data_IF_240567567726
#
_entry.id   IF_240567567726
#
_cell.length_a   1.000
_cell.length_b   1.000
_cell.length_c   1.000
_cell.angle_alpha   90.00
_cell.angle_beta   90.00
_cell.angle_gamma   90.00
#
_symmetry.space_group_name_H-M   'P 1'
#
loop_
_entity.id
_entity.type
_entity.pdbx_description
1 polymer ?
#
# COMPACT_ATOMS: atom_id res chain seq x y z
N UNK A 1 7.85 9.98 1.40
CA UNK A 1 7.09 9.67 2.55
C UNK A 1 5.54 9.95 1.29
N UNK A 2 5.21 8.61 1.16
CA UNK A 2 3.32 8.87 0.39
C UNK A 2 2.38 9.90 1.05
N UNK A 3 2.05 10.87 0.91
CA UNK A 3 0.90 12.07 1.26
C UNK A 3 -0.13 11.50 0.17
N UNK A 4 -1.41 10.90 1.03
CA UNK A 4 -1.91 11.15 2.17
C UNK A 4 -1.05 10.52 2.92
N UNK A 5 -0.76 10.68 4.77
CA UNK A 5 -0.28 9.50 5.34
C UNK A 5 -0.43 8.02 5.17
N UNK A 6 -0.14 7.36 5.02
CA UNK A 6 -0.19 6.27 5.17
C UNK A 6 -0.01 5.23 6.10
N UNK A 7 -1.02 4.72 6.50
CA UNK A 7 -0.32 3.09 7.73
C UNK A 7 -0.92 2.19 6.91
N UNK A 8 0.70 1.33 6.71
CA UNK A 8 0.02 -0.17 6.44
C UNK A 8 0.48 -1.16 7.95
N UNK A 9 -1.15 -1.72 7.59
CA UNK A 9 -1.20 -2.64 8.54
C UNK A 9 -1.39 -4.31 8.32
N UNK A 10 0.14 -5.12 8.62
CA UNK A 10 -0.15 -6.39 8.06
C UNK A 10 -1.53 -7.02 8.96
N UNK A 11 -1.87 -7.89 8.30
CA UNK A 11 -2.71 -9.05 8.72
C UNK A 11 -2.46 -10.40 9.13
N UNK A 12 -1.49 -10.11 8.52
CA UNK A 12 -0.52 -11.99 8.94
C UNK A 12 0.20 -11.62 9.94
N UNK A 13 0.71 -12.00 11.15
CA UNK A 13 1.49 -11.97 12.32
C UNK A 13 3.30 -12.05 11.34
N UNK A 14 4.06 -11.39 11.92
CA UNK A 14 5.26 -11.00 11.14
C UNK A 14 6.54 -11.47 12.64
N UNK A 15 6.72 -12.49 12.41
CA UNK A 15 7.25 -13.61 13.12
C UNK A 15 8.84 -13.19 13.75
N UNK A 16 9.86 -12.77 12.26
CA UNK A 16 11.29 -12.59 12.13
C UNK A 16 11.27 -11.60 11.26
N UNK A 17 12.82 -10.76 11.22
CA UNK A 17 12.62 -9.94 10.37
C UNK A 17 13.01 -10.19 9.24
N UNK A 18 13.16 -11.40 8.63
CA UNK A 18 12.82 -11.92 6.85
C UNK A 18 11.41 -11.15 6.34
N UNK A 19 10.17 -11.94 7.34
CA UNK A 19 9.26 -10.93 7.26
C UNK A 19 9.14 -9.89 7.00
N UNK A 20 9.43 -9.26 8.41
CA UNK A 20 8.78 -7.55 7.98
C UNK A 20 9.86 -7.76 7.22
N UNK A 21 11.11 -7.53 6.09
CA UNK A 21 11.73 -6.85 5.48
C UNK A 21 11.16 -7.22 4.05
N UNK A 22 10.06 -8.32 4.05
CA UNK A 22 9.31 -8.61 2.53
C UNK A 22 8.07 -7.36 2.84
N UNK A 23 7.43 -7.50 4.34
CA UNK A 23 6.39 -5.70 4.30
C UNK A 23 6.74 -4.66 4.14
N UNK A 24 7.78 -4.16 4.98
CA UNK A 24 8.07 -3.53 5.16
C UNK A 24 9.23 -2.77 4.09
N UNK A 25 9.28 -3.28 3.23
CA UNK A 25 10.44 -3.20 1.92
C UNK A 25 9.62 -3.08 0.70
N UNK A 26 9.25 -4.07 -0.42
CA UNK A 26 9.09 -4.31 -1.56
C UNK A 26 7.35 -3.87 -1.29
N UNK A 27 6.49 -4.76 -0.35
CA UNK A 27 4.83 -4.05 0.12
C UNK A 27 5.07 -2.78 0.23
N UNK A 28 5.60 -2.15 1.52
CA UNK A 28 5.58 -0.68 1.57
C UNK A 28 5.43 0.48 0.88
N UNK A 29 7.01 -0.06 -0.47
CA UNK A 29 6.76 0.70 -1.94
C UNK A 29 6.73 0.59 -2.30
N UNK A 30 5.42 -0.54 -2.98
CA UNK A 30 4.56 -0.61 -4.14
C UNK A 30 3.19 0.23 -3.18
N UNK A 31 2.69 0.19 -1.81
CA UNK A 31 1.81 0.76 -1.64
C UNK A 31 1.60 1.90 -2.02
N UNK A 32 3.38 2.88 -1.17
CA UNK A 32 3.32 4.56 -1.47
C UNK A 32 3.43 4.59 -2.49
N UNK A 33 3.85 3.99 -3.54
CA UNK A 33 3.54 4.25 -4.64
C UNK A 33 2.43 4.69 -5.42
N UNK A 34 1.72 3.21 -5.09
CA UNK A 34 0.29 3.69 -5.65
C UNK A 34 -0.54 4.77 -5.24
N UNK A 35 -0.39 4.98 -3.77
CA UNK A 35 -1.05 6.71 -3.63
C UNK A 35 -0.58 7.32 -4.08
N UNK A 36 0.83 7.67 -4.28
CA UNK A 36 1.46 9.01 -4.97
C UNK A 36 0.71 8.94 -6.30
N UNK A 37 0.39 7.62 -6.80
CA UNK A 37 0.25 7.59 -8.68
C UNK A 37 -1.34 8.35 -8.76
N UNK A 38 -2.08 7.54 -7.30
CA UNK A 38 -3.35 8.06 -7.36
C UNK A 38 -3.87 9.68 -7.50
N UNK A 39 -3.07 10.43 -6.44
CA UNK A 39 -2.68 11.65 -6.19
C UNK A 39 -2.91 12.08 -7.52
N UNK A 40 -1.50 11.59 -8.56
CA UNK A 40 -0.86 11.98 -9.70
C UNK A 40 -2.30 11.95 -11.07
N UNK A 41 -2.78 11.22 -11.27
CA UNK A 41 -3.75 10.71 -11.70
C UNK A 41 -5.27 11.56 -11.18
N UNK A 42 -5.31 12.11 -10.04
CA UNK A 42 -6.08 13.16 -9.99
C UNK A 42 -7.71 11.82 -9.14
N UNK A 43 -7.39 10.94 -9.01
CA UNK A 43 -8.32 10.47 -8.39
C UNK A 43 -8.27 10.61 -6.53
N UNK A 44 -7.11 10.69 -6.40
CA UNK A 44 -7.28 11.42 -4.78
C UNK A 44 -7.03 12.54 -4.81
N UNK A 45 -8.03 13.43 -3.96
CA UNK A 45 -7.71 15.10 -4.21
C UNK A 45 -6.41 15.61 -3.51
N UNK A 46 -6.17 16.50 -3.89
CA UNK A 46 -4.85 17.01 -3.46
C UNK A 46 -4.68 17.57 -2.10
N UNK A 47 -6.17 17.80 -1.62
CA UNK A 47 -6.38 18.39 -0.54
C UNK A 47 -6.50 17.49 0.55
N UNK A 48 -6.25 15.95 0.09
CA UNK A 48 -6.78 14.93 1.11
C UNK A 48 -5.04 14.78 1.65
N UNK A 49 -4.13 15.28 0.56
CA UNK A 49 -2.76 14.92 1.09
C UNK A 49 -2.91 15.43 2.80
N UNK A 50 -3.27 16.04 3.23
CA UNK A 50 -3.12 17.41 4.32
C UNK A 50 -3.72 16.88 5.33
N UNK A 51 -5.72 16.52 5.04
CA UNK A 51 -6.58 15.67 5.44
C UNK A 51 -6.36 14.52 6.04
N UNK A 52 -6.15 13.86 5.11
CA UNK A 52 -6.59 12.50 5.49
C UNK A 52 -5.68 11.67 5.28
N UNK A 53 -6.01 10.24 5.94
CA UNK A 53 -5.14 9.30 6.39
C UNK A 53 -5.73 8.02 6.09
N UNK A 54 -4.63 7.25 5.03
CA UNK A 54 -4.83 5.86 4.49
C UNK A 54 -4.96 4.79 5.52
N UNK A 55 -5.45 3.75 5.24
CA UNK A 55 -5.26 2.66 6.40
C UNK A 55 -5.02 1.74 5.21
N UNK A 56 -3.74 0.88 5.04
CA UNK A 56 -3.97 0.19 4.16
C UNK A 56 -3.55 -0.85 4.80
N UNK A 57 -4.32 -2.28 4.77
CA UNK A 57 -4.22 -3.42 5.11
C UNK A 57 -3.44 -4.80 4.11
N UNK A 58 -2.39 -5.24 4.39
CA UNK A 58 -1.70 -5.84 3.51
C UNK A 58 -1.87 -7.52 4.58
N UNK A 59 -1.74 -8.31 3.40
CA UNK A 59 -1.68 -9.68 3.50
C UNK A 59 -0.63 -10.24 2.78
N UNK A 60 0.70 -10.59 3.44
CA UNK A 60 1.91 -11.31 2.83
C UNK A 60 1.54 -12.83 2.86
N UNK A 61 1.84 -13.72 2.40
CA UNK A 61 1.96 -15.19 2.93
C UNK A 61 3.34 -15.22 3.71
N UNK A 62 3.49 -16.38 4.57
CA UNK A 62 4.71 -16.06 5.37
C UNK A 62 5.64 -16.48 4.59
N UNK A 63 5.69 -17.42 3.83
CA UNK A 63 6.90 -17.81 2.81
C UNK A 63 6.97 -16.98 1.44
N UNK A 64 6.74 -16.22 1.67
CA UNK A 64 6.90 -15.17 -0.03
C UNK A 64 8.26 -14.47 -0.05
N UNK A 65 9.18 -14.77 -0.79
CA UNK A 65 10.59 -14.78 -0.70
C UNK A 65 10.89 -13.80 -2.12
N UNK A 66 9.88 -13.14 -3.23
CA UNK A 66 9.79 -13.04 -4.30
C UNK A 66 9.41 -11.45 -4.48
N UNK A 67 10.51 -10.80 -3.81
CA UNK A 67 10.55 -9.18 -3.74
C UNK A 67 10.13 -8.41 -5.04
N UNK A 68 9.91 -9.06 -6.21
CA UNK A 68 9.17 -8.04 -7.79
C UNK A 68 7.65 -8.59 -7.43
N UNK A 69 7.42 -9.73 -7.10
CA UNK A 69 6.31 -10.64 -7.61
C UNK A 69 5.34 -9.85 -6.12
N UNK A 70 5.86 -9.92 -4.94
CA UNK A 70 5.18 -8.65 -3.65
C UNK A 70 5.00 -6.96 -4.19
N UNK A 71 6.16 -6.78 -4.59
CA UNK A 71 6.14 -4.68 -5.31
C UNK A 71 4.70 -4.94 -5.96
N UNK A 72 4.55 -5.70 -7.39
CA UNK A 72 4.04 -6.07 -8.61
C UNK A 72 2.35 -6.50 -7.80
N UNK A 73 2.30 -7.07 -7.17
CA UNK A 73 1.04 -7.33 -7.19
C UNK A 73 0.82 -6.41 -5.78
N UNK A 74 1.18 -6.13 -4.65
CA UNK A 74 0.92 -5.23 -3.67
C UNK A 74 0.45 -3.78 -4.55
N UNK A 75 1.27 -3.45 -5.36
CA UNK A 75 0.86 -2.11 -6.10
C UNK A 75 -0.66 -2.17 -7.04
N UNK A 76 -0.88 -3.38 -7.51
CA UNK A 76 -1.92 -3.44 -8.47
C UNK A 76 -2.72 -3.36 -7.80
N UNK A 77 -3.00 -4.40 -6.11
CA UNK A 77 -3.96 -4.30 -5.35
C UNK A 77 -4.55 -2.91 -4.60
N UNK A 78 -3.45 -2.46 -4.31
CA UNK A 78 -3.53 -1.08 -3.70
C UNK A 78 -4.14 0.17 -4.90
N UNK A 79 -3.74 -0.02 -6.12
CA UNK A 79 -4.26 0.72 -7.04
C UNK A 79 -6.00 0.70 -7.07
N UNK A 80 -5.87 -0.51 -7.19
CA UNK A 80 -7.80 -1.29 -7.56
C UNK A 80 -8.48 -0.96 -5.93
N UNK A 81 -7.77 -0.99 -5.38
CA UNK A 81 -8.85 -0.80 -3.57
C UNK A 81 -9.04 0.61 -4.14
N UNK A 82 -7.77 1.70 -4.34
CA UNK A 82 -8.01 3.12 -4.33
C UNK A 82 -9.24 3.57 -5.12
N UNK A 83 -9.39 3.10 -5.92
CA UNK A 83 -9.74 2.95 -7.57
C UNK A 83 -11.70 2.43 -6.70
N UNK A 84 -12.20 1.50 -5.79
CA UNK A 84 -13.34 1.27 -5.68
C UNK A 84 -13.55 2.24 -5.06
N UNK A 85 -12.59 2.75 -3.55
CA UNK A 85 -13.16 3.23 -2.54
C UNK A 85 -13.77 4.92 -3.36
N UNK A 86 -12.77 5.69 -4.19
CA UNK A 86 -13.23 6.70 -4.54
C UNK A 86 -14.19 6.62 -5.68
N UNK A 87 -14.60 5.79 -5.91
CA UNK A 87 -15.66 5.11 -6.87
C UNK A 87 -17.45 5.26 -5.82
N UNK A 88 -17.01 5.12 -4.71
CA UNK A 88 -18.27 4.34 -3.82
C UNK A 88 -18.80 5.63 -3.06
N UNK A 89 -17.58 6.86 -2.87
CA UNK A 89 -17.72 8.35 -2.06
C UNK A 89 -18.85 9.07 -3.12
#
# INVERSE_FOLDING_TARGET
MARPPTLIIPTVEIRNMRQASMVYGPVQAAVGRAVQDAVEMGWVPMEAMETHVALVEVTVKPEALDRRALYFNAYEATREALRRALRRG
#
